data_IF_563145389259
#
_entry.id   IF_563145389259
#
_cell.length_a   1.000
_cell.length_b   1.000
_cell.length_c   1.000
_cell.angle_alpha   90.00
_cell.angle_beta   90.00
_cell.angle_gamma   90.00
#
_symmetry.space_group_name_H-M   'P 1'
#
loop_
_entity.id
_entity.type
_entity.pdbx_description
1 polymer ?
#
# COMPACT_ATOMS: atom_id res chain seq x y z
N UNK A 1 -17.80 8.69 -0.06
CA UNK A 1 -17.24 8.96 0.07
C UNK A 1 -17.09 8.35 1.18
N UNK A 2 -17.12 8.12 0.73
CA UNK A 2 -16.86 7.38 1.22
C UNK A 2 -16.65 6.76 1.30
N UNK A 3 -16.98 7.32 1.19
CA UNK A 3 -16.76 6.33 1.19
C UNK A 3 -16.91 6.20 1.24
N UNK A 4 -16.49 6.18 1.23
CA UNK A 4 -16.46 5.49 1.72
C UNK A 4 -16.58 4.28 3.25
N UNK A 5 -17.10 4.90 3.25
CA UNK A 5 -17.08 4.34 4.32
C UNK A 5 -16.96 3.20 5.18
N UNK A 6 -16.95 1.90 4.51
CA UNK A 6 -17.28 0.83 4.74
C UNK A 6 -16.17 -0.02 6.38
N UNK A 7 -16.77 -0.49 7.01
CA UNK A 7 -15.76 -0.87 8.15
C UNK A 7 -14.39 -0.98 7.55
N UNK A 8 -13.89 -1.45 6.57
CA UNK A 8 -12.66 -1.89 6.16
C UNK A 8 -12.04 0.13 6.05
N UNK A 9 -12.56 0.68 5.72
CA UNK A 9 -12.39 2.42 5.47
C UNK A 9 -11.28 2.64 6.27
N UNK A 10 -11.67 2.43 7.95
CA UNK A 10 -10.27 2.77 8.57
C UNK A 10 -9.78 1.76 9.00
N UNK A 11 -9.25 0.05 7.73
CA UNK A 11 -8.41 -0.56 8.34
C UNK A 11 -6.95 -0.62 6.86
N UNK A 12 -8.19 0.10 5.56
CA UNK A 12 -7.65 -0.18 4.11
C UNK A 12 -8.02 0.89 3.88
N UNK A 13 -7.16 1.77 2.68
CA UNK A 13 -7.61 2.49 2.25
C UNK A 13 -6.49 2.99 1.24
N UNK A 14 -6.94 3.60 0.12
CA UNK A 14 -5.62 4.15 -0.68
C UNK A 14 -5.57 5.86 -0.26
N UNK A 15 -4.62 5.84 -0.40
CA UNK A 15 -3.75 7.50 0.11
C UNK A 15 -3.15 8.05 -0.90
N UNK A 16 -3.72 9.51 -1.31
CA UNK A 16 -2.26 10.60 -1.98
C UNK A 16 -1.32 11.05 -1.17
N UNK A 17 0.00 10.65 -2.24
CA UNK A 17 1.04 11.07 -1.60
C UNK A 17 1.06 12.38 -2.73
N UNK A 18 1.97 13.29 -1.53
CA UNK A 18 2.57 14.49 -2.45
C UNK A 18 3.51 14.31 -3.66
N UNK A 19 3.37 15.70 -4.23
CA UNK A 19 3.88 15.35 -5.74
C UNK A 19 4.62 16.78 -6.27
N UNK A 20 5.40 16.89 -6.17
CA UNK A 20 6.21 18.26 -6.32
C UNK A 20 7.20 18.07 -7.92
N UNK A 21 6.40 18.93 -8.93
CA UNK A 21 6.61 18.39 -10.00
C UNK A 21 7.19 19.60 -10.63
N UNK A 22 8.74 19.60 -11.27
CA UNK A 22 9.23 20.35 -12.25
C UNK A 22 9.93 20.10 -13.59
N UNK A 23 10.73 20.54 -14.44
CA UNK A 23 10.69 19.98 -15.34
C UNK A 23 11.89 19.10 -15.26
N UNK A 24 12.58 18.92 -14.09
CA UNK A 24 13.58 17.87 -14.12
C UNK A 24 12.66 16.53 -13.59
N UNK A 25 11.66 16.43 -13.35
CA UNK A 25 11.06 15.19 -12.92
C UNK A 25 9.92 15.07 -11.61
N UNK A 26 9.22 14.47 -11.25
CA UNK A 26 8.50 14.56 -10.12
C UNK A 26 8.82 13.77 -8.88
N UNK A 27 8.85 14.30 -7.78
CA UNK A 27 9.25 13.91 -6.34
C UNK A 27 8.23 13.71 -5.44
N UNK A 28 8.06 12.51 -5.05
CA UNK A 28 6.89 12.19 -4.38
C UNK A 28 7.61 11.86 -2.80
N UNK A 29 6.93 12.52 -1.43
CA UNK A 29 7.30 12.04 -0.15
C UNK A 29 6.32 11.48 0.89
N UNK A 30 6.85 10.81 1.90
CA UNK A 30 6.05 10.54 2.91
C UNK A 30 6.72 10.65 4.42
N UNK A 31 5.59 11.42 4.95
CA UNK A 31 6.10 11.81 5.91
C UNK A 31 5.14 11.02 7.46
N UNK A 32 6.00 10.16 8.63
CA UNK A 32 5.22 9.73 9.54
C UNK A 32 4.47 10.97 10.29
N UNK A 33 2.97 10.37 10.72
CA UNK A 33 1.82 10.95 11.24
C UNK A 33 1.40 12.50 10.43
N UNK A 34 1.81 12.64 9.05
CA UNK A 34 1.28 13.82 8.50
C UNK A 34 0.21 13.00 7.31
N UNK A 35 0.96 11.99 6.32
CA UNK A 35 0.69 11.48 5.49
C UNK A 35 0.21 10.11 5.25
N UNK A 36 0.88 9.50 6.61
CA UNK A 36 0.49 8.27 7.32
C UNK A 36 -0.02 8.76 8.59
N UNK A 37 -1.01 8.04 9.15
CA UNK A 37 -1.26 7.97 10.73
C UNK A 37 -0.33 7.40 11.40
N UNK A 38 0.70 6.74 11.51
CA UNK A 38 1.86 6.31 12.24
C UNK A 38 3.27 7.07 12.24
N UNK A 39 4.37 6.69 12.68
CA UNK A 39 5.73 6.87 12.62
C UNK A 39 6.46 5.98 11.71
N UNK A 40 6.88 6.88 11.14
CA UNK A 40 7.31 5.30 10.21
C UNK A 40 8.30 4.95 10.65
N UNK A 41 8.98 3.87 11.14
CA UNK A 41 10.08 3.37 12.06
C UNK A 41 10.88 2.80 10.76
N UNK A 42 10.30 1.98 10.05
CA UNK A 42 11.26 1.50 8.86
C UNK A 42 10.68 1.48 7.73
N UNK A 43 11.57 1.67 6.88
CA UNK A 43 11.15 1.35 5.63
C UNK A 43 12.20 0.24 4.52
N UNK A 44 11.46 -0.62 3.70
CA UNK A 44 11.29 -1.63 2.87
C UNK A 44 11.12 -1.82 1.33
N UNK A 45 11.62 -2.45 0.67
CA UNK A 45 11.37 -2.00 -0.42
C UNK A 45 11.46 -3.74 -1.50
N UNK A 46 11.08 -4.25 -1.93
CA UNK A 46 11.15 -5.35 -2.51
C UNK A 46 10.89 -5.18 -4.38
N UNK A 47 12.37 -5.57 -4.89
CA UNK A 47 12.51 -5.87 -6.05
C UNK A 47 13.14 -7.07 -6.68
N UNK A 48 13.44 -7.23 -7.72
CA UNK A 48 13.60 -8.23 -9.02
C UNK A 48 12.83 -9.62 -8.70
N UNK A 49 11.65 -9.43 -8.38
CA UNK A 49 10.59 -10.03 -7.73
C UNK A 49 9.74 -10.69 -9.05
N UNK A 50 9.62 -12.41 -8.99
CA UNK A 50 9.30 -12.89 -9.88
C UNK A 50 7.66 -13.12 -10.43
N UNK A 51 7.65 -12.74 -11.60
CA UNK A 51 5.96 -12.44 -12.19
C UNK A 51 5.35 -13.45 -11.87
N UNK A 52 4.93 -14.70 -11.36
CA UNK A 52 4.56 -15.69 -10.66
C UNK A 52 4.83 -15.73 -9.07
N UNK A 53 5.86 -14.89 -8.39
CA UNK A 53 5.51 -15.19 -7.48
C UNK A 53 4.64 -14.38 -6.18
N UNK A 54 4.50 -14.99 -5.41
CA UNK A 54 3.39 -14.48 -4.37
C UNK A 54 4.08 -14.19 -3.16
N UNK A 55 3.81 -13.25 -2.64
CA UNK A 55 4.28 -12.72 -1.41
C UNK A 55 3.69 -12.38 -0.29
N UNK A 56 3.69 -11.82 0.43
CA UNK A 56 2.96 -12.00 1.63
C UNK A 56 2.40 -13.27 2.91
N UNK A 57 1.24 -12.75 2.55
CA UNK A 57 0.24 -14.47 3.47
C UNK A 57 0.20 -14.05 4.61
N UNK A 58 -0.31 -13.09 5.43
CA UNK A 58 0.21 -13.20 6.70
C UNK A 58 -0.69 -11.46 7.30
N UNK A 59 -1.20 -11.58 8.67
CA UNK A 59 -1.17 -10.03 8.81
C UNK A 59 -0.36 -9.87 10.16
N UNK A 60 0.03 -8.63 10.36
CA UNK A 60 0.74 -8.19 11.95
C UNK A 60 -0.32 -7.75 12.61
N UNK A 61 -0.19 -8.65 14.31
CA UNK A 61 -0.66 -7.91 15.19
C UNK A 61 -0.28 -6.26 15.78
N UNK A 62 0.65 -5.71 15.32
CA UNK A 62 1.17 -4.18 15.48
C UNK A 62 1.65 -3.87 14.90
N UNK A 63 1.66 -4.25 13.41
CA UNK A 63 2.17 -3.46 12.14
C UNK A 63 1.03 -2.96 11.79
N UNK A 64 1.36 -1.45 11.49
CA UNK A 64 0.83 -0.51 10.27
C UNK A 64 1.75 -0.19 9.02
N UNK A 65 1.23 -0.18 7.97
CA UNK A 65 2.06 -0.02 6.75
C UNK A 65 1.50 1.27 5.74
N UNK A 66 2.11 1.49 4.79
CA UNK A 66 2.06 2.33 3.86
C UNK A 66 2.56 1.79 2.81
N UNK A 67 2.01 0.89 1.24
CA UNK A 67 2.56 -0.19 0.24
C UNK A 67 2.51 0.73 -0.80
N UNK A 68 3.03 0.92 -1.95
CA UNK A 68 3.14 1.48 -3.06
C UNK A 68 3.62 0.95 -4.18
N UNK A 69 3.78 0.79 -5.45
CA UNK A 69 4.26 1.01 -6.63
C UNK A 69 5.75 2.12 -6.64
N UNK A 70 6.96 1.97 -6.48
CA UNK A 70 7.80 2.56 -7.38
C UNK A 70 7.86 2.43 -8.83
N UNK A 71 7.74 1.21 -8.99
CA UNK A 71 8.08 0.82 -11.00
C UNK A 71 7.05 0.15 -10.87
N UNK A 72 6.59 -0.13 -12.34
CA UNK A 72 5.76 -1.11 -12.56
C UNK A 72 4.15 -1.42 -11.53
N UNK A 73 3.76 -2.78 -11.46
CA UNK A 73 2.56 -2.64 -10.90
C UNK A 73 2.17 -3.92 -10.05
N UNK A 74 1.49 -4.36 -9.24
CA UNK A 74 0.86 -5.55 -8.40
C UNK A 74 -0.01 -5.45 -7.75
N UNK A 75 -0.74 -6.64 -7.49
CA UNK A 75 -1.73 -7.06 -6.79
C UNK A 75 -1.69 -7.32 -5.37
N UNK A 76 -2.61 -5.99 -4.99
CA UNK A 76 -2.79 -6.55 -3.65
C UNK A 76 -3.80 -7.29 -2.98
N UNK A 77 -3.80 -8.72 -2.13
CA UNK A 77 -5.34 -9.15 -2.09
C UNK A 77 -5.43 -9.13 -0.24
N UNK A 78 -6.36 -8.42 0.20
CA UNK A 78 -6.82 -7.87 1.52
C UNK A 78 -8.15 -8.80 2.25
N UNK A 79 -7.83 -9.23 3.05
CA UNK A 79 -8.86 -10.20 3.90
C UNK A 79 -9.14 -9.07 5.19
N UNK A 80 -9.86 -8.68 5.77
CA UNK A 80 -10.41 -8.02 6.79
C UNK A 80 -11.14 -9.36 7.70
N UNK A 81 -11.05 -9.87 7.43
CA UNK A 81 -12.37 -11.51 8.31
C UNK A 81 -13.69 -11.08 8.00
N UNK A 82 -13.86 -10.28 7.16
CA UNK A 82 -15.41 -9.89 6.59
C UNK A 82 -15.71 -10.18 5.32
N UNK A 83 -14.92 -9.50 4.46
CA UNK A 83 -14.47 -8.49 3.43
C UNK A 83 -13.11 -9.01 2.31
N UNK A 84 -13.15 -9.59 1.17
CA UNK A 84 -12.42 -9.38 0.28
C UNK A 84 -11.93 -8.53 -0.44
N UNK A 85 -11.09 -7.84 -0.59
CA UNK A 85 -11.20 -6.98 -1.59
C UNK A 85 -9.77 -6.90 -2.44
N UNK A 86 -9.39 -6.49 -3.70
CA UNK A 86 -8.01 -6.40 -4.27
C UNK A 86 -7.78 -5.07 -4.58
N UNK A 87 -6.33 -4.47 -4.20
CA UNK A 87 -6.03 -3.37 -5.17
C UNK A 87 -4.90 -3.42 -6.20
N UNK A 88 -5.39 -2.63 -7.36
CA UNK A 88 -3.67 -2.69 -8.09
C UNK A 88 -2.89 -1.69 -7.84
N UNK A 89 -1.66 -1.75 -7.51
CA UNK A 89 -0.70 -0.68 -7.28
C UNK A 89 -0.29 -0.32 -8.35
N UNK A 90 -0.01 0.76 -8.85
CA UNK A 90 0.92 0.71 -10.45
C UNK A 90 1.25 2.86 -10.60
N UNK A 91 0.85 3.15 -9.65
CA UNK A 91 1.54 4.57 -9.30
C UNK A 91 2.38 4.93 -7.89
N UNK A 92 3.64 5.53 -8.37
CA UNK A 92 4.46 5.83 -6.95
C UNK A 92 3.32 6.87 -5.75
N UNK A 93 2.46 7.23 -6.75
CA UNK A 93 1.83 8.75 -6.21
C UNK A 93 0.79 8.15 -5.09
N UNK A 94 0.37 6.71 -5.16
CA UNK A 94 -1.35 6.08 -4.55
C UNK A 94 -0.36 4.85 -3.56
N UNK A 95 -0.34 5.23 -2.44
CA UNK A 95 -0.19 4.42 -1.16
C UNK A 95 -1.36 3.75 -0.90
N UNK A 96 -1.61 2.56 -0.44
CA UNK A 96 -1.90 1.66 0.33
C UNK A 96 -2.20 1.17 1.60
N UNK A 97 -2.70 2.13 2.83
CA UNK A 97 -2.77 2.45 3.60
C UNK A 97 -3.32 0.61 4.78
N UNK A 98 -3.07 -0.28 5.29
CA UNK A 98 -3.17 -1.21 5.79
C UNK A 98 -2.85 -1.07 7.22
N UNK A 99 -3.84 -1.27 8.08
CA UNK A 99 -4.02 -1.14 9.62
C UNK A 99 -3.58 -2.38 10.17
N UNK A 100 -3.15 -2.96 11.42
CA UNK A 100 -3.10 -3.90 12.15
C UNK A 100 -3.96 -5.64 11.45
N UNK A 101 -4.13 -6.53 11.79
CA UNK A 101 -4.82 -7.68 11.81
C UNK A 101 -5.70 -7.77 10.65
N UNK A 102 -4.99 -6.97 9.59
CA UNK A 102 -5.26 -6.95 7.96
C UNK A 102 -4.93 -8.54 7.02
N UNK A 103 -5.37 -9.41 6.68
CA UNK A 103 -4.84 -10.67 5.98
C UNK A 103 -4.27 -9.89 4.65
N UNK A 104 -3.17 -10.06 3.99
CA UNK A 104 -2.35 -9.94 2.90
C UNK A 104 -2.18 -10.10 2.49
N UNK A 105 -1.89 -9.96 0.66
CA UNK A 105 -1.05 -10.93 -0.23
C UNK A 105 -0.68 -10.58 -1.50
N UNK A 106 -0.11 -10.27 -1.66
CA UNK A 106 0.96 -9.75 -3.33
C UNK A 106 1.11 -10.71 -4.03
N UNK A 107 0.68 -10.59 -5.61
CA UNK A 107 1.22 -11.38 -6.45
C UNK A 107 1.01 -10.42 -7.96
N UNK A 108 1.25 -11.20 -9.24
CA UNK A 108 0.86 -10.41 -10.33
C UNK A 108 1.83 -9.33 -10.06
N UNK A 109 3.00 -9.70 -10.18
CA UNK A 109 3.85 -8.65 -10.32
C UNK A 109 4.57 -8.56 -11.60
N UNK A 110 4.25 -7.37 -12.26
CA UNK A 110 4.90 -7.03 -13.64
C UNK A 110 6.39 -6.50 -13.80
N UNK A 111 6.65 -6.79 -14.90
CA UNK A 111 8.33 -6.54 -15.43
C UNK A 111 9.16 -5.77 -14.93
#
# INVERSE_FOLDING_TARGET
MIEQNTPSAGHVRLIDLPVVTDPRGDLTFIEGERHVPFPIRRVYYLYNVPVDAERGGHAHRDLEQVVFALSGSFRMKIDDGKTKSEYWLRDPRKGLYINRLIWREMDSFSQ
#
